data_IF_464988981628
#
_entry.id   IF_464988981628
#
_cell.length_a   1.000
_cell.length_b   1.000
_cell.length_c   1.000
_cell.angle_alpha   90.00
_cell.angle_beta   90.00
_cell.angle_gamma   90.00
#
_symmetry.space_group_name_H-M   'P 1'
#
loop_
_entity.id
_entity.type
_entity.pdbx_description
1 polymer ?
#
# COMPACT_ATOMS: atom_id res chain seq x y z
N UNK A 1 1.09 -3.00 3.76
CA UNK A 1 1.21 -4.34 2.58
C UNK A 1 2.39 -4.73 2.96
N UNK A 2 3.37 -3.99 2.11
CA UNK A 2 4.90 -4.68 1.78
C UNK A 2 5.60 -5.11 2.77
N UNK A 3 5.98 -3.92 3.55
CA UNK A 3 6.63 -3.63 4.76
C UNK A 3 6.47 -5.03 5.75
N UNK A 4 4.73 -5.33 5.82
CA UNK A 4 4.33 -6.02 6.88
C UNK A 4 4.20 -7.56 6.45
N UNK A 5 4.36 -7.82 5.04
CA UNK A 5 4.56 -9.03 4.28
C UNK A 5 2.86 -9.26 4.39
N UNK A 6 1.89 -8.38 4.02
CA UNK A 6 0.35 -8.84 4.17
C UNK A 6 -0.26 -9.41 2.35
N UNK A 7 0.29 -10.29 2.51
CA UNK A 7 0.14 -10.91 1.25
C UNK A 7 -1.44 -11.77 0.70
N UNK A 8 -1.77 -12.46 1.72
CA UNK A 8 -3.05 -12.58 2.16
C UNK A 8 -4.59 -11.40 1.51
N UNK A 9 -3.90 -9.96 1.06
CA UNK A 9 -4.39 -8.66 0.46
C UNK A 9 -4.36 -9.15 -0.60
N UNK A 10 -3.77 -10.06 -1.58
CA UNK A 10 -4.07 -10.04 -2.49
C UNK A 10 -5.03 -11.16 -3.32
N UNK A 11 -5.82 -10.71 -3.70
CA UNK A 11 -7.22 -11.93 -4.11
C UNK A 11 -7.98 -11.00 -5.29
N UNK A 12 -8.98 -11.60 -6.00
CA UNK A 12 -9.50 -10.83 -7.55
C UNK A 12 -10.06 -9.72 -7.04
N UNK A 13 -10.53 -9.01 -5.74
CA UNK A 13 -11.53 -8.11 -5.89
C UNK A 13 -10.50 -7.32 -5.77
N UNK A 14 -9.43 -7.00 -5.69
CA UNK A 14 -8.16 -6.26 -5.12
C UNK A 14 -7.61 -6.31 -6.56
N UNK A 15 -7.77 -5.71 -7.85
CA UNK A 15 -7.39 -5.51 -9.04
C UNK A 15 -5.44 -4.42 -8.98
N UNK A 16 -6.12 -3.90 -7.84
CA UNK A 16 -4.64 -2.78 -7.72
C UNK A 16 -4.33 -2.32 -6.67
N UNK A 17 -2.90 -2.51 -6.29
CA UNK A 17 -2.62 -1.68 -5.23
C UNK A 17 -1.43 -0.59 -5.98
N UNK A 18 -2.02 0.69 -5.06
CA UNK A 18 -1.87 1.67 -4.98
C UNK A 18 -0.86 2.13 -4.15
N UNK A 19 0.50 3.00 -4.55
CA UNK A 19 1.92 3.42 -4.16
C UNK A 19 1.68 5.14 -4.53
N UNK A 20 2.34 5.60 -3.59
CA UNK A 20 2.42 6.79 -4.16
C UNK A 20 3.18 7.15 -5.51
N UNK A 21 3.74 6.75 -5.56
CA UNK A 21 4.38 6.90 -6.98
C UNK A 21 3.33 6.04 -8.07
N UNK A 22 2.48 5.85 -7.86
CA UNK A 22 1.27 5.24 -8.86
C UNK A 22 -0.04 6.32 -9.08
N UNK A 23 0.07 6.99 -7.68
CA UNK A 23 -1.17 7.90 -7.34
C UNK A 23 -0.53 9.27 -8.27
N UNK A 24 0.94 9.55 -8.27
CA UNK A 24 1.60 10.09 -8.41
C UNK A 24 1.50 10.60 -10.35
N UNK A 25 2.04 9.20 -10.61
CA UNK A 25 2.02 8.80 -12.09
C UNK A 25 0.18 9.05 -12.94
N UNK A 26 -0.52 8.23 -12.17
CA UNK A 26 -2.06 8.78 -12.90
C UNK A 26 -2.10 10.32 -13.05
N UNK A 27 -2.06 11.47 -11.83
CA UNK A 27 -2.28 12.56 -11.99
C UNK A 27 -1.78 13.63 -12.71
N UNK A 28 -0.24 12.69 -13.11
CA UNK A 28 0.39 13.48 -14.17
C UNK A 28 -0.18 13.08 -15.33
N UNK A 29 0.00 11.56 -15.65
CA UNK A 29 -1.04 11.47 -17.00
C UNK A 29 -2.58 12.22 -17.38
N UNK A 30 -2.92 12.23 -16.37
CA UNK A 30 -4.78 12.71 -16.55
C UNK A 30 -5.10 14.26 -16.44
N UNK A 31 -3.73 15.40 -16.02
CA UNK A 31 -3.82 16.20 -16.02
C UNK A 31 -4.69 16.96 -14.59
N UNK A 32 -4.16 16.16 -13.27
CA UNK A 32 -4.91 16.41 -12.15
C UNK A 32 -3.42 16.61 -11.16
N UNK A 33 -3.63 17.36 -10.34
CA UNK A 33 -2.73 17.35 -8.82
C UNK A 33 -2.90 16.88 -7.69
N UNK A 34 -2.23 16.33 -7.18
CA UNK A 34 -1.96 15.88 -5.49
C UNK A 34 -1.80 17.07 -4.89
N UNK A 35 -2.85 17.62 -4.10
CA UNK A 35 -2.88 18.99 -3.50
C UNK A 35 -2.82 18.36 -1.65
N UNK A 36 -3.46 17.19 -1.98
CA UNK A 36 -3.00 16.34 -0.54
C UNK A 36 -2.88 15.06 -0.37
N UNK A 37 -1.90 14.08 0.01
CA UNK A 37 -1.36 12.74 0.52
C UNK A 37 -1.07 12.49 2.29
N UNK A 38 -1.72 11.68 2.33
CA UNK A 38 -1.93 11.22 3.81
C UNK A 38 -1.62 9.35 3.75
N UNK A 39 -1.22 9.02 4.70
CA UNK A 39 -1.08 7.74 5.45
C UNK A 39 -1.85 7.18 6.59
N UNK A 40 -2.76 6.68 6.06
CA UNK A 40 -4.09 6.51 7.78
C UNK A 40 -3.40 5.07 8.25
N UNK A 41 -3.77 4.63 9.29
CA UNK A 41 -3.36 3.22 9.57
C UNK A 41 -4.58 2.30 9.33
N UNK A 42 -5.81 3.07 8.86
CA UNK A 42 -7.13 1.96 8.21
C UNK A 42 -6.52 0.92 7.79
N UNK A 43 -6.71 -0.52 7.68
CA UNK A 43 -6.42 -1.65 6.98
C UNK A 43 -4.89 -1.76 6.59
N UNK A 44 -4.01 -1.89 7.49
CA UNK A 44 -2.69 -2.27 7.53
C UNK A 44 -2.06 -1.41 6.36
N UNK A 45 -2.76 0.53 6.77
CA UNK A 45 -1.97 1.50 6.48
C UNK A 45 -2.76 1.90 4.48
N UNK A 46 -3.02 2.56 4.40
CA UNK A 46 -3.74 3.53 2.84
C UNK A 46 -3.77 4.51 2.95
N UNK A 47 -3.15 4.66 1.84
CA UNK A 47 -3.22 6.13 0.87
C UNK A 47 -4.88 7.18 0.55
N UNK A 48 -5.01 8.46 1.89
CA UNK A 48 -5.89 8.92 1.20
C UNK A 48 -5.41 10.17 0.53
N UNK A 49 -6.15 10.19 -0.72
CA UNK A 49 -5.35 11.26 -1.59
C UNK A 49 -6.81 12.39 -2.28
N UNK A 50 -5.98 13.41 -2.23
CA UNK A 50 -6.80 14.56 -2.85
C UNK A 50 -6.04 14.94 -4.06
N UNK A 51 -6.84 14.99 -5.16
CA UNK A 51 -6.98 15.65 -6.33
C UNK A 51 -7.61 16.97 -6.81
N UNK A 52 -6.84 17.70 -7.73
CA UNK A 52 -7.94 18.70 -8.16
C UNK A 52 -7.14 19.05 -9.78
N UNK A 53 -8.11 19.52 -10.65
CA UNK A 53 -7.81 19.52 -11.72
C UNK A 53 -6.78 21.22 -11.96
N UNK A 54 -5.96 21.01 -12.93
CA UNK A 54 -4.81 21.78 -13.52
C UNK A 54 -5.11 23.31 -13.68
N UNK A 55 -6.75 23.21 -14.65
CA UNK A 55 -7.43 24.41 -15.13
C UNK A 55 -7.98 25.31 -14.04
N UNK A 56 -7.85 24.87 -12.88
CA UNK A 56 -8.86 25.72 -11.92
C UNK A 56 -8.11 26.58 -11.30
N UNK A 57 -8.88 28.11 -12.20
CA UNK A 57 -8.40 29.40 -11.81
C UNK A 57 -9.11 29.71 -10.44
N UNK A 58 -10.15 29.45 -10.10
CA UNK A 58 -10.55 29.22 -8.92
C UNK A 58 -9.91 28.87 -7.27
N UNK A 59 -8.74 29.64 -7.36
CA UNK A 59 -8.16 29.90 -5.81
C UNK A 59 -8.97 30.54 -4.73
N UNK A 60 -10.12 29.79 -4.49
CA UNK A 60 -10.80 30.12 -3.17
C UNK A 60 -10.75 28.91 -2.13
N UNK A 61 -10.91 27.29 -2.75
CA UNK A 61 -10.46 26.57 -1.96
C UNK A 61 -9.10 26.13 -1.52
N UNK A 62 -8.09 26.24 -2.03
CA UNK A 62 -6.44 26.41 -2.47
C UNK A 62 -5.76 27.25 -1.26
N UNK A 63 -5.89 28.62 -1.30
CA UNK A 63 -5.45 29.67 -1.09
C UNK A 63 -4.95 29.51 0.92
N UNK A 64 -5.60 28.45 1.10
CA UNK A 64 -5.09 27.63 2.97
C UNK A 64 -4.24 26.77 2.55
N UNK A 65 -4.45 26.10 1.45
CA UNK A 65 -3.24 24.63 0.71
C UNK A 65 -2.29 24.95 -0.37
N UNK A 66 -2.05 26.37 -0.62
CA UNK A 66 -1.27 26.59 -2.15
C UNK A 66 -0.06 26.20 -1.75
N UNK A 67 0.85 25.99 -0.64
CA UNK A 67 2.17 26.21 -0.44
C UNK A 67 2.69 24.71 -0.10
N UNK A 68 3.57 24.25 -1.14
CA UNK A 68 4.38 22.80 -1.06
C UNK A 68 3.33 21.42 -1.47
N UNK A 69 3.98 21.06 -2.76
CA UNK A 69 3.71 19.77 -2.28
C UNK A 69 3.29 18.90 -0.40
N UNK A 70 2.32 18.73 -0.39
CA UNK A 70 2.41 18.68 1.32
C UNK A 70 3.66 17.21 1.78
N UNK A 71 4.26 18.35 2.69
CA UNK A 71 5.90 17.24 2.92
C UNK A 71 5.54 15.92 3.57
N UNK A 72 4.21 15.36 3.53
CA UNK A 72 3.51 13.81 3.61
C UNK A 72 4.08 12.99 2.16
N UNK A 73 3.53 13.77 0.86
CA UNK A 73 4.00 13.40 -0.91
C UNK A 73 5.15 12.79 -1.02
N UNK A 74 6.05 14.04 -0.62
CA UNK A 74 7.42 13.76 -0.98
C UNK A 74 8.34 13.36 -0.05
N UNK A 75 7.64 12.82 1.21
CA UNK A 75 8.31 11.93 2.54
C UNK A 75 7.53 10.43 1.78
N UNK A 76 6.62 10.37 1.00
CA UNK A 76 5.99 8.93 0.65
C UNK A 76 7.04 8.49 -0.85
N UNK A 77 6.93 9.45 -1.00
CA UNK A 77 7.74 8.71 -2.73
C UNK A 77 9.49 8.59 -2.05
N UNK A 78 9.68 9.12 -1.11
CA UNK A 78 11.47 8.86 -0.84
C UNK A 78 11.36 7.73 -0.25
N UNK A 79 10.17 7.39 0.82
CA UNK A 79 10.34 6.51 1.57
C UNK A 79 10.22 4.77 0.49
N UNK A 80 9.39 4.83 0.05
CA UNK A 80 9.12 3.94 -1.69
C UNK A 80 10.30 3.93 -2.20
N UNK A 81 10.90 4.92 -2.52
CA UNK A 81 12.31 4.84 -3.45
C UNK A 81 13.46 4.21 -2.17
N UNK A 82 13.46 4.64 -1.12
CA UNK A 82 14.09 3.88 0.26
C UNK A 82 13.98 2.32 0.08
N UNK A 83 12.64 1.95 -0.03
CA UNK A 83 12.32 0.73 -0.02
C UNK A 83 13.23 -0.42 -1.47
N UNK A 84 12.59 0.90 -2.10
CA UNK A 84 13.16 -0.02 -3.67
C UNK A 84 11.95 -0.17 -4.51
N UNK A 85 10.79 -0.06 -4.16
CA UNK A 85 9.37 0.08 -4.56
C UNK A 85 9.79 0.11 -6.37
N UNK A 86 10.62 1.43 -6.26
CA UNK A 86 10.85 1.65 -7.66
C UNK A 86 11.51 1.22 -8.69
N UNK A 87 12.64 -0.12 -8.10
CA UNK A 87 13.14 -1.13 -8.82
C UNK A 87 12.45 -2.97 -8.44
N UNK A 88 13.03 -3.65 -9.56
CA UNK A 88 11.68 -5.18 -10.23
C UNK A 88 12.75 -6.07 -8.96
N UNK A 89 13.50 -5.98 -8.49
CA UNK A 89 14.19 -6.51 -7.53
C UNK A 89 13.72 -6.59 -6.15
N UNK A 90 12.71 -5.02 -5.50
CA UNK A 90 11.40 -5.37 -4.57
C UNK A 90 10.49 -6.38 -4.46
N UNK A 91 10.01 -6.25 -5.78
CA UNK A 91 9.23 -7.37 -5.72
C UNK A 91 9.34 -8.74 -6.39
N UNK A 92 10.48 -9.03 -6.44
CA UNK A 92 10.91 -10.48 -6.04
C UNK A 92 11.01 -10.55 -5.06
N UNK A 93 11.94 -9.91 -4.07
CA UNK A 93 12.17 -10.11 -2.64
C UNK A 93 10.56 -10.47 -1.97
N UNK A 94 9.97 -9.50 -2.49
CA UNK A 94 8.34 -9.21 -1.40
C UNK A 94 7.65 -11.49 -1.96
N UNK A 95 8.08 -11.68 -3.43
CA UNK A 95 7.36 -12.71 -3.64
C UNK A 95 7.90 -14.37 -2.71
N UNK A 96 9.61 -13.56 -2.11
CA UNK A 96 10.27 -14.56 -2.01
C UNK A 96 9.76 -14.61 -0.45
N UNK A 97 9.59 -13.45 0.00
CA UNK A 97 8.88 -13.72 1.64
C UNK A 97 7.25 -14.30 1.44
N UNK A 98 6.70 -13.72 0.90
CA UNK A 98 5.38 -14.65 0.77
C UNK A 98 5.37 -16.08 0.52
N UNK A 99 5.76 -16.32 -0.07
CA UNK A 99 6.49 -18.05 -0.15
C UNK A 99 6.71 -18.78 0.83
N UNK A 100 8.27 -18.34 1.59
CA UNK A 100 8.94 -18.39 3.19
C UNK A 100 7.66 -18.44 4.02
N UNK A 101 6.82 -17.18 3.87
CA UNK A 101 5.76 -17.17 5.07
C UNK A 101 4.61 -18.26 4.75
N UNK A 102 4.66 -18.52 3.61
CA UNK A 102 3.28 -19.80 3.33
C UNK A 102 3.79 -21.08 3.88
N UNK A 103 5.19 -21.80 3.64
CA UNK A 103 5.66 -22.46 3.91
C UNK A 103 6.26 -23.03 5.82
N UNK A 104 6.29 -21.66 6.09
CA UNK A 104 6.76 -21.78 7.74
C UNK A 104 5.16 -21.69 8.25
N UNK A 105 3.84 -21.17 8.21
CA UNK A 105 2.90 -21.65 8.83
C UNK A 105 2.39 -22.69 8.54
N UNK A 106 2.55 -23.71 6.72
CA UNK A 106 2.38 -24.71 7.04
C UNK A 106 2.87 -25.64 7.82
N UNK A 107 4.02 -25.47 7.80
CA UNK A 107 4.85 -26.46 8.78
C UNK A 107 4.56 -26.21 10.23
N UNK A 108 3.82 -25.13 10.96
CA UNK A 108 3.64 -24.80 12.26
C UNK A 108 2.45 -25.55 12.46
N UNK A 109 1.67 -25.77 11.62
CA UNK A 109 0.11 -26.00 11.69
C UNK A 109 0.47 -27.55 11.82
N UNK A 110 1.64 -28.70 11.19
CA UNK A 110 1.43 -29.36 10.80
C UNK A 110 2.25 -29.73 12.24
N UNK A 111 2.80 -29.19 12.80
CA UNK A 111 4.03 -29.23 14.22
C UNK A 111 2.53 -29.50 15.14
N UNK A 112 1.63 -28.49 15.42
CA UNK A 112 0.85 -28.29 16.34
C UNK A 112 -0.39 -29.54 16.54
N UNK A 113 -0.45 -29.76 14.88
CA UNK A 113 -1.25 -30.62 14.69
C UNK A 113 -0.67 -32.35 15.32
N UNK A 114 0.66 -32.43 15.43
CA UNK A 114 1.57 -33.39 15.79
C UNK A 114 1.26 -33.77 17.06
N UNK A 115 1.80 -32.62 17.61
CA UNK A 115 1.18 -32.90 19.55
C UNK A 115 -0.52 -32.99 19.75
N UNK A 116 -1.02 -33.20 19.05
CA UNK A 116 -2.66 -33.32 19.29
C UNK A 116 -3.49 -32.41 19.68
N UNK A 117 -3.04 -30.93 19.45
CA UNK A 117 -3.63 -30.03 19.77
C UNK A 117 -5.01 -29.66 18.84
N UNK A 118 -6.15 -29.11 18.92
CA UNK A 118 -7.38 -28.41 18.22
C UNK A 118 -6.66 -26.98 17.92
N UNK A 119 -6.98 -27.00 16.62
CA UNK A 119 -6.81 -25.67 15.33
C UNK A 119 -8.34 -25.29 15.36
N UNK A 120 -8.44 -24.13 15.35
CA UNK A 120 -9.24 -23.50 15.30
C UNK A 120 -8.99 -22.18 14.45
N UNK A 121 -9.52 -21.89 13.09
CA UNK A 121 -10.01 -20.57 12.79
C UNK A 121 -10.58 -19.56 13.07
N UNK A 122 -10.04 -18.30 13.38
CA UNK A 122 -10.84 -17.25 13.92
C UNK A 122 -11.15 -16.26 12.69
N UNK A 123 -12.67 -15.55 12.34
CA UNK A 123 -12.49 -14.91 10.85
C UNK A 123 -12.75 -15.60 9.66
N UNK A 124 -13.94 -15.53 8.99
CA UNK A 124 -13.95 -15.74 7.84
C UNK A 124 -14.00 -14.21 6.42
N UNK A 125 -12.76 -13.61 6.80
CA UNK A 125 -12.80 -12.41 5.95
C UNK A 125 -12.44 -12.57 4.68
N UNK A 126 -12.31 -11.87 3.63
CA UNK A 126 -12.22 -11.49 2.11
C UNK A 126 -10.71 -12.27 2.15
N UNK A 127 -9.71 -11.39 3.21
CA UNK A 127 -8.19 -11.23 3.97
C UNK A 127 -8.26 -12.27 4.93
#
# INVERSE_FOLDING_TARGET
MYETGQFDTVYHEHISFFTAHSFKKLADIVGLAIVRFEITSIHGHSCLVTFQRVDSSNTTFLTRFKTELTPSLSIALQKERTLGMTDPWFYIKYEAQAKGMREWISHQLASIQAQHHTIIAYGAAAK
#
